data_IF_053369658606
#
_entry.id   IF_053369658606
#
_cell.length_a   1.000
_cell.length_b   1.000
_cell.length_c   1.000
_cell.angle_alpha   90.00
_cell.angle_beta   90.00
_cell.angle_gamma   90.00
#
_symmetry.space_group_name_H-M   'P 1'
#
loop_
_entity.id
_entity.type
_entity.pdbx_description
1 polymer ?
#
# COMPACT_ATOMS: atom_id res chain seq x y z
N UNK A 1 -21.07 -8.64 20.29
CA UNK A 1 -20.33 -7.69 20.82
C UNK A 1 -20.30 -6.62 19.37
N UNK A 2 -20.98 -5.57 19.31
CA UNK A 2 -21.37 -4.62 18.56
C UNK A 2 -19.97 -4.73 17.67
N UNK A 3 -20.10 -5.22 16.47
CA UNK A 3 -18.89 -4.96 15.34
C UNK A 3 -17.90 -3.65 15.42
N UNK A 4 -16.49 -3.67 15.98
CA UNK A 4 -16.20 -2.50 15.51
C UNK A 4 -15.89 -1.34 14.30
N UNK A 5 -16.15 -0.35 14.03
CA UNK A 5 -16.69 -0.17 12.12
C UNK A 5 -15.20 -0.23 12.04
N UNK A 6 -14.97 -1.16 11.06
CA UNK A 6 -13.38 -1.01 10.11
C UNK A 6 -13.51 -0.34 9.25
N UNK A 7 -12.42 0.37 8.48
CA UNK A 7 -11.74 1.38 7.51
C UNK A 7 -10.95 -0.01 6.82
N UNK A 8 -10.68 -0.58 6.99
CA UNK A 8 -10.42 -1.75 6.56
C UNK A 8 -11.36 -2.64 5.11
N UNK A 9 -11.20 -2.73 4.12
CA UNK A 9 -12.01 -2.88 2.72
C UNK A 9 -12.12 -4.63 3.28
N UNK A 10 -11.25 -5.42 3.53
CA UNK A 10 -11.28 -6.58 3.91
C UNK A 10 -12.32 -6.85 4.79
N UNK A 11 -12.57 -6.07 5.98
CA UNK A 11 -13.78 -6.34 6.85
C UNK A 11 -15.04 -5.92 6.30
N UNK A 12 -15.36 -4.94 5.08
CA UNK A 12 -16.73 -4.86 4.55
C UNK A 12 -17.47 -5.64 3.69
N UNK A 13 -18.38 -5.28 3.34
CA UNK A 13 -19.55 -6.42 2.39
C UNK A 13 -19.28 -5.50 1.14
N UNK A 14 -19.19 -5.95 0.11
CA UNK A 14 -19.24 -4.82 -1.26
C UNK A 14 -20.32 -4.08 -1.52
N UNK A 15 -21.24 -3.75 -0.81
CA UNK A 15 -22.65 -2.91 -0.56
C UNK A 15 -21.81 -1.85 0.28
N UNK A 16 -21.52 -2.19 1.33
CA UNK A 16 -20.82 -1.11 2.26
C UNK A 16 -20.05 -0.15 1.58
N UNK A 17 -18.90 -1.22 0.56
CA UNK A 17 -17.81 0.22 -0.31
C UNK A 17 -18.45 0.96 -1.41
N UNK A 18 -19.45 0.19 -2.11
CA UNK A 18 -20.56 0.70 -2.50
C UNK A 18 -20.97 2.20 -1.90
N UNK A 19 -21.27 1.97 -0.86
CA UNK A 19 -22.27 3.39 -0.26
C UNK A 19 -21.31 4.07 0.06
N UNK A 20 -19.64 3.89 0.50
CA UNK A 20 -18.87 4.73 1.07
C UNK A 20 -18.68 5.50 -0.51
N UNK A 21 -18.57 4.99 -1.58
CA UNK A 21 -18.20 5.22 -2.70
C UNK A 21 -19.48 6.69 -3.46
N UNK A 22 -20.39 6.23 -2.72
CA UNK A 22 -21.67 7.92 -3.20
C UNK A 22 -20.82 8.95 -2.40
N UNK A 23 -20.18 8.95 -1.13
CA UNK A 23 -20.16 9.96 -0.55
C UNK A 23 -18.16 10.35 -0.04
N UNK A 24 -17.59 9.32 -0.57
CA UNK A 24 -15.93 8.93 -0.64
C UNK A 24 -15.36 8.71 -1.73
N UNK A 25 -14.17 9.17 -2.58
CA UNK A 25 -14.20 8.87 -3.37
C UNK A 25 -11.94 8.22 -3.45
N UNK A 26 -12.01 8.18 -2.31
CA UNK A 26 -10.49 8.48 -1.32
C UNK A 26 -10.57 7.27 -1.14
N UNK A 27 -8.95 6.24 -1.46
CA UNK A 27 -8.64 5.26 -0.59
C UNK A 27 -6.75 5.32 -0.47
N UNK A 28 -6.34 4.59 0.93
CA UNK A 28 -5.71 4.66 1.45
C UNK A 28 -4.97 2.61 0.75
N UNK A 29 -3.56 2.67 0.33
CA UNK A 29 -2.78 1.43 -0.33
C UNK A 29 -1.81 1.35 0.48
N UNK A 30 -1.81 0.48 1.69
CA UNK A 30 -0.37 0.15 2.72
C UNK A 30 0.59 -0.64 1.88
N UNK A 31 1.55 -0.20 1.47
CA UNK A 31 2.41 -0.13 0.88
C UNK A 31 4.16 -0.85 1.84
N UNK A 32 3.32 -2.17 2.16
CA UNK A 32 5.21 -2.47 2.98
C UNK A 32 6.75 -2.92 2.29
N UNK A 33 7.32 -3.72 3.50
CA UNK A 33 8.74 -4.72 2.94
C UNK A 33 8.71 -5.85 3.81
N UNK A 34 9.53 -6.61 3.19
CA UNK A 34 10.12 -7.67 4.39
C UNK A 34 11.53 -7.74 3.94
N UNK A 35 12.21 -7.28 4.96
CA UNK A 35 13.71 -6.80 5.11
C UNK A 35 14.36 -7.01 6.25
N UNK A 36 15.17 -7.15 6.21
CA UNK A 36 16.49 -6.74 7.18
C UNK A 36 16.07 -5.43 8.10
N UNK A 37 16.23 -5.43 9.29
CA UNK A 37 16.47 -4.07 9.98
C UNK A 37 17.17 -4.55 11.52
N UNK A 38 17.71 -5.58 11.44
CA UNK A 38 19.25 -5.91 12.27
C UNK A 38 18.55 -6.58 13.20
N UNK A 39 19.17 -7.44 13.75
CA UNK A 39 18.77 -8.06 14.86
C UNK A 39 17.81 -8.34 15.82
N UNK A 40 17.61 -7.08 16.15
CA UNK A 40 16.53 -6.92 17.26
C UNK A 40 14.91 -6.91 16.86
N UNK A 41 15.24 -6.20 14.99
CA UNK A 41 13.73 -6.13 14.69
C UNK A 41 13.30 -7.04 13.80
N UNK A 42 12.35 -7.79 13.80
CA UNK A 42 11.60 -7.91 12.56
C UNK A 42 11.53 -7.67 11.15
N UNK A 43 11.50 -9.08 10.13
CA UNK A 43 11.64 -8.65 8.94
C UNK A 43 10.28 -7.91 8.47
N UNK A 44 9.19 -7.76 9.28
CA UNK A 44 7.72 -6.88 8.50
C UNK A 44 7.85 -5.38 9.20
N UNK A 45 9.39 -4.69 10.19
CA UNK A 45 9.18 -3.47 10.40
C UNK A 45 8.29 -2.21 9.92
N UNK A 46 8.86 -2.23 8.43
CA UNK A 46 8.13 -1.20 7.60
C UNK A 46 6.32 -1.45 7.41
N UNK A 47 6.05 -2.61 7.51
CA UNK A 47 4.86 -3.04 7.02
C UNK A 47 3.85 -2.97 8.58
N UNK A 48 4.72 -3.56 8.93
CA UNK A 48 3.83 -3.63 11.11
C UNK A 48 3.87 -1.89 11.00
N UNK A 49 5.03 -1.00 10.61
CA UNK A 49 4.87 0.57 11.07
C UNK A 49 3.96 1.24 10.20
N UNK A 50 4.28 1.18 8.48
CA UNK A 50 2.56 1.67 7.95
C UNK A 50 1.44 1.22 7.83
N UNK A 51 0.72 0.18 8.49
CA UNK A 51 -0.15 -0.06 9.10
C UNK A 51 -0.48 0.39 10.03
N UNK A 52 0.19 0.62 10.98
CA UNK A 52 0.20 1.21 12.40
C UNK A 52 -0.64 2.83 12.14
N UNK A 53 0.35 3.57 11.31
CA UNK A 53 -0.27 4.82 10.53
C UNK A 53 -1.54 5.00 9.47
N UNK A 54 -1.57 3.97 8.84
CA UNK A 54 -2.74 3.51 8.17
C UNK A 54 -3.77 3.39 9.03
N UNK A 55 -3.76 2.39 9.87
CA UNK A 55 -4.87 2.24 11.52
C UNK A 55 -5.66 3.87 11.89
N UNK A 56 -4.30 4.17 12.10
CA UNK A 56 -5.03 5.43 13.33
C UNK A 56 -4.99 6.57 12.02
N UNK A 57 -4.57 6.89 10.56
CA UNK A 57 -5.46 7.71 10.14
C UNK A 57 -7.00 7.64 9.41
N UNK A 58 -6.99 6.33 9.16
CA UNK A 58 -8.27 6.08 8.51
C UNK A 58 -9.66 6.48 9.20
N UNK A 59 -9.82 6.19 10.93
CA UNK A 59 -10.87 7.19 11.39
C UNK A 59 -10.98 8.74 11.37
N UNK A 60 -9.70 8.75 11.80
CA UNK A 60 -9.44 10.61 11.65
C UNK A 60 -9.62 11.04 10.22
N UNK A 61 -9.28 10.56 9.11
CA UNK A 61 -9.94 10.94 7.88
C UNK A 61 -11.12 10.35 7.17
N UNK A 62 -11.78 9.44 8.22
CA UNK A 62 -13.04 9.00 7.34
C UNK A 62 -12.62 8.33 5.99
N UNK A 63 -11.82 7.58 5.69
CA UNK A 63 -10.93 6.86 4.30
C UNK A 63 -11.07 5.87 4.85
N UNK A 64 -11.23 5.11 3.64
CA UNK A 64 -10.85 3.38 3.51
C UNK A 64 -9.98 3.17 3.27
N UNK A 65 -9.08 1.92 3.91
CA UNK A 65 -7.74 1.44 3.24
C UNK A 65 -7.94 -0.31 2.60
N UNK A 66 -7.19 -0.61 1.79
CA UNK A 66 -6.92 -2.16 1.12
C UNK A 66 -6.08 -2.61 2.00
N UNK A 67 -6.31 -3.93 1.71
CA UNK A 67 -5.18 -4.30 2.74
C UNK A 67 -3.79 -4.51 2.38
N UNK A 68 -3.13 -4.30 2.84
CA UNK A 68 -1.32 -3.90 3.07
C UNK A 68 -0.88 -5.31 2.32
N UNK A 69 -0.17 -4.80 1.36
CA UNK A 69 0.95 -5.41 0.23
C UNK A 69 1.90 -5.62 0.84
N UNK A 70 2.80 -7.05 1.96
CA UNK A 70 3.51 -7.18 2.81
C UNK A 70 5.27 -7.11 1.56
N UNK A 71 5.62 -6.68 0.72
CA UNK A 71 6.68 -7.40 0.24
C UNK A 71 6.73 -6.05 -1.09
N UNK A 72 8.08 -5.09 -0.83
CA UNK A 72 8.02 -4.10 -1.48
C UNK A 72 9.34 -4.26 -2.67
N UNK A 73 10.38 -3.14 -2.86
CA UNK A 73 11.11 -3.40 -3.69
C UNK A 73 12.75 -3.52 -2.29
N UNK A 74 13.11 -4.41 -2.12
CA UNK A 74 14.30 -4.48 -1.47
C UNK A 74 15.58 -5.44 -1.59
N UNK A 75 16.09 -5.35 -3.03
CA UNK A 75 17.19 -5.90 -3.17
C UNK A 75 18.35 -5.84 -2.53
N UNK A 76 18.59 -5.10 -2.33
CA UNK A 76 19.84 -4.71 -1.24
C UNK A 76 19.83 -4.81 0.29
N UNK A 77 18.32 -5.84 1.09
CA UNK A 77 18.71 -6.68 1.91
C UNK A 77 18.63 -7.89 1.24
N UNK A 78 18.96 -8.60 0.05
CA UNK A 78 18.90 -9.80 0.05
C UNK A 78 20.10 -10.36 0.50
N UNK A 79 21.45 -9.71 0.19
CA UNK A 79 22.62 -10.30 0.73
C UNK A 79 22.92 -10.77 -0.48
N UNK A 80 24.27 -12.12 0.25
CA UNK A 80 24.59 -12.90 -1.06
C UNK A 80 23.80 -14.22 -1.08
N UNK A 81 24.27 -14.87 -2.89
CA UNK A 81 23.35 -16.16 -3.05
C UNK A 81 24.17 -17.13 -1.32
N UNK A 82 22.74 -17.85 -1.40
CA UNK A 82 23.20 -19.00 -0.05
C UNK A 82 23.51 -18.02 1.60
N UNK A 83 23.02 -16.79 1.55
CA UNK A 83 23.90 -16.15 2.72
C UNK A 83 22.59 -15.02 3.04
N UNK A 84 21.25 -14.69 2.45
CA UNK A 84 20.47 -13.95 2.77
C UNK A 84 19.58 -14.93 3.86
N UNK A 85 19.17 -13.71 4.49
CA UNK A 85 18.43 -13.88 5.87
C UNK A 85 16.70 -13.58 5.74
N UNK A 86 16.35 -14.11 4.73
CA UNK A 86 14.55 -13.88 4.41
C UNK A 86 13.78 -12.83 4.14
N UNK A 87 14.71 -12.19 3.60
CA UNK A 87 14.26 -11.11 2.92
C UNK A 87 13.15 -11.70 1.52
N UNK A 88 12.06 -10.73 1.66
CA UNK A 88 11.27 -10.99 0.14
C UNK A 88 11.69 -9.89 -0.55
N UNK A 89 11.71 -9.63 -1.80
CA UNK A 89 11.66 -8.31 -2.87
C UNK A 89 11.07 -8.87 -3.70
N UNK A 90 10.39 -7.78 -4.30
CA UNK A 90 10.00 -7.94 -6.09
C UNK A 90 11.01 -7.36 -7.07
N UNK A 91 11.10 -7.86 -8.11
CA UNK A 91 11.77 -6.43 -9.14
C UNK A 91 11.48 -5.96 -9.59
N UNK A 92 11.56 -4.85 -9.74
CA UNK A 92 11.31 -3.25 -9.94
C UNK A 92 10.18 -3.45 -11.04
N UNK A 93 9.96 -4.38 -12.12
CA UNK A 93 9.10 -4.16 -12.84
C UNK A 93 8.06 -4.97 -12.33
N UNK A 94 7.75 -5.80 -11.89
CA UNK A 94 6.88 -6.80 -10.69
C UNK A 94 6.42 -5.84 -9.71
N UNK A 95 6.93 -4.74 -9.11
CA UNK A 95 6.64 -3.90 -8.23
C UNK A 95 5.47 -2.40 -8.69
N UNK A 96 6.18 -2.27 -9.90
CA UNK A 96 5.47 -1.49 -10.82
C UNK A 96 4.25 -1.83 -11.00
N UNK A 97 3.81 -2.77 -11.94
CA UNK A 97 2.69 -3.73 -12.01
C UNK A 97 1.50 -3.91 -11.23
N UNK A 98 2.75 -4.10 -9.79
CA UNK A 98 1.67 -4.39 -8.73
C UNK A 98 0.93 -2.91 -8.44
N UNK A 99 1.73 -1.91 -8.31
CA UNK A 99 1.21 -1.04 -7.96
C UNK A 99 0.04 -0.35 -9.01
N UNK A 100 0.53 -0.45 -10.08
CA UNK A 100 -0.55 -0.36 -11.29
C UNK A 100 -1.50 -0.87 -11.32
N UNK A 101 -1.88 -2.13 -11.16
CA UNK A 101 -2.54 -3.03 -10.97
C UNK A 101 -3.77 -2.55 -10.03
N UNK A 102 -2.96 -2.45 -8.54
CA UNK A 102 -4.01 -1.68 -7.30
C UNK A 102 -5.00 -0.67 -7.65
N UNK A 103 -3.54 0.58 -8.35
CA UNK A 103 -4.75 1.47 -9.05
C UNK A 103 -5.80 1.43 -9.73
N UNK A 104 -5.64 0.53 -10.88
CA UNK A 104 -6.76 0.29 -11.54
C UNK A 104 -7.75 -0.27 -11.68
N UNK A 105 -7.44 -1.30 -10.34
CA UNK A 105 -8.60 -2.00 -9.73
C UNK A 105 -9.88 -1.32 -8.94
N UNK A 106 -8.99 -0.07 -8.07
CA UNK A 106 -9.50 0.91 -7.36
C UNK A 106 -10.39 1.83 -8.16
N UNK A 107 -9.53 2.78 -9.41
CA UNK A 107 -10.05 3.22 -10.42
C UNK A 107 -10.98 3.27 -10.57
N UNK A 108 -10.83 1.41 -11.12
CA UNK A 108 -12.55 0.96 -12.19
C UNK A 108 -13.84 0.46 -11.39
N UNK A 109 -13.54 0.83 -9.86
CA UNK A 109 -14.05 0.88 -8.46
C UNK A 109 -14.98 2.20 -8.74
N UNK A 110 -14.66 3.13 -9.06
CA UNK A 110 -14.99 5.11 -9.00
C UNK A 110 -14.20 5.53 -7.77
N UNK A 111 -13.06 4.84 -7.25
CA UNK A 111 -12.01 5.69 -6.49
C UNK A 111 -11.41 6.81 -7.03
N UNK A 112 -11.41 7.91 -7.02
CA UNK A 112 -10.36 8.81 -7.75
C UNK A 112 -9.47 9.50 -7.24
N UNK A 113 -9.03 9.50 -5.65
CA UNK A 113 -7.69 9.35 -5.12
C UNK A 113 -7.29 8.61 -4.10
N UNK A 114 -6.14 8.62 -4.67
CA UNK A 114 -5.14 7.10 -4.36
C UNK A 114 -4.15 7.39 -3.52
N UNK A 115 -4.39 7.13 -2.19
CA UNK A 115 -2.87 7.41 -1.59
C UNK A 115 -2.09 6.21 -0.98
N UNK A 116 -1.14 6.06 -2.11
CA UNK A 116 0.14 4.73 -1.27
C UNK A 116 0.81 4.92 0.14
N UNK A 117 0.43 4.37 0.61
CA UNK A 117 1.13 4.90 2.50
C UNK A 117 2.27 3.69 2.60
N UNK A 118 3.43 4.28 2.49
CA UNK A 118 4.58 3.26 2.72
C UNK A 118 5.75 3.85 3.61
N UNK A 119 6.03 3.04 4.66
CA UNK A 119 7.44 3.40 5.60
C UNK A 119 9.05 2.82 4.84
N UNK A 120 8.84 2.09 3.55
CA UNK A 120 9.57 1.81 3.06
C UNK A 120 10.69 2.62 2.21
N UNK A 121 11.69 3.33 2.57
CA UNK A 121 11.86 4.53 1.11
C UNK A 121 12.66 3.60 -0.11
N UNK A 122 12.82 2.64 0.06
CA UNK A 122 13.08 1.72 -1.43
C UNK A 122 11.84 1.28 -2.48
N UNK A 123 10.80 2.05 -1.83
CA UNK A 123 9.67 1.52 -2.44
C UNK A 123 9.36 2.83 -3.73
N UNK A 124 9.76 4.20 -2.95
CA UNK A 124 9.21 5.46 -3.43
C UNK A 124 10.04 5.70 -5.28
N UNK A 125 11.47 5.22 -5.55
CA UNK A 125 11.93 5.43 -6.51
C UNK A 125 11.43 4.98 -7.47
N UNK A 126 11.13 3.26 -7.31
CA UNK A 126 10.63 2.71 -8.45
C UNK A 126 9.21 2.54 -9.14
N UNK A 127 8.87 3.62 -8.27
CA UNK A 127 7.21 3.41 -8.86
C UNK A 127 6.57 4.76 -9.65
N UNK A 128 8.09 6.11 -9.25
CA UNK A 128 7.65 7.03 -9.93
C UNK A 128 7.27 7.33 -11.40
N UNK A 129 7.07 6.43 -12.25
CA UNK A 129 7.17 6.78 -13.47
C UNK A 129 5.68 5.92 -13.44
N UNK A 130 5.04 5.04 -12.94
CA UNK A 130 3.70 4.43 -12.28
C UNK A 130 2.68 5.34 -12.25
N UNK A 131 2.86 5.94 -10.97
CA UNK A 131 2.43 7.32 -10.51
C UNK A 131 2.09 8.27 -11.70
N UNK A 132 2.82 8.84 -12.57
CA UNK A 132 2.69 9.61 -13.42
C UNK A 132 1.77 9.21 -14.78
N UNK A 133 1.69 7.89 -14.61
CA UNK A 133 1.51 6.94 -15.96
C UNK A 133 -0.46 6.95 -15.24
N UNK A 134 -0.39 6.30 -14.49
CA UNK A 134 -2.00 6.70 -13.52
C UNK A 134 -2.58 8.00 -13.74
N UNK A 135 -1.62 8.67 -13.21
CA UNK A 135 -2.56 9.93 -13.45
C UNK A 135 -2.72 10.35 -14.69
N UNK A 136 -1.80 10.40 -15.89
CA UNK A 136 -1.60 10.70 -17.31
C UNK A 136 -3.23 9.81 -17.98
N UNK A 137 -3.03 8.36 -17.65
CA UNK A 137 -4.26 7.60 -18.52
C UNK A 137 -5.45 7.62 -17.57
N UNK A 138 -5.51 8.28 -16.65
CA UNK A 138 -7.05 7.75 -16.04
C UNK A 138 -6.96 9.41 -15.19
N UNK A 139 -6.85 10.57 -14.73
CA UNK A 139 -6.56 11.39 -14.51
C UNK A 139 -7.21 11.61 -12.99
N UNK A 140 -6.91 10.03 -12.42
CA UNK A 140 -6.97 10.14 -11.05
C UNK A 140 -5.79 10.72 -10.26
N UNK A 141 -6.24 11.29 -8.95
CA UNK A 141 -5.16 11.71 -8.25
C UNK A 141 -4.51 10.44 -7.48
N UNK A 142 -3.32 10.45 -7.80
CA UNK A 142 -2.19 9.74 -6.93
C UNK A 142 -1.24 10.75 -6.13
N UNK A 143 -0.56 9.89 -5.18
CA UNK A 143 0.10 10.32 -4.31
C UNK A 143 1.05 9.03 -3.84
N UNK A 144 2.24 9.35 -3.16
CA UNK A 144 3.45 7.80 -2.63
C UNK A 144 3.67 8.86 -1.03
N UNK A 145 3.12 9.00 -0.17
CA UNK A 145 3.29 9.27 0.89
C UNK A 145 4.57 8.41 2.01
N UNK A 146 5.82 8.63 1.77
CA UNK A 146 6.10 8.03 3.18
C UNK A 146 6.33 8.86 4.00
N UNK A 147 6.05 7.84 5.18
CA UNK A 147 6.13 7.84 6.58
C UNK A 147 7.01 7.61 7.38
#
# INVERSE_FOLDING_TARGET
>A
MAKKESWNILDKGYDEVGEYLKTNDVIMIPMGSCEKHGAHCPLGTDSFTTMGVVEAAAPLAKTCYAPLIPVGYSPHHMGEVMQGTGTLTFSGNTYRAVVYDLAMSMIYHGFNKIVFVSHHGSNSKVIDDVLRRIRYETGCFVCWDKT
#
